data_IF_837768692349
#
_entry.id   IF_837768692349
#
_cell.length_a   1.000
_cell.length_b   1.000
_cell.length_c   1.000
_cell.angle_alpha   90.00
_cell.angle_beta   90.00
_cell.angle_gamma   90.00
#
_symmetry.space_group_name_H-M   'P 1'
#
loop_
_entity.id
_entity.type
_entity.pdbx_description
1 polymer ?
#
# COMPACT_ATOMS: atom_id res chain seq x y z
N UNK A 1 -18.33 0.71 22.58
CA UNK A 1 -17.76 1.76 22.08
C UNK A 1 -18.81 2.89 21.73
N UNK A 2 -18.54 3.93 22.10
CA UNK A 2 -19.80 5.03 21.37
C UNK A 2 -19.70 5.33 19.96
N UNK A 3 -20.78 5.55 19.31
CA UNK A 3 -21.22 5.71 17.83
C UNK A 3 -20.47 7.00 17.65
N UNK A 4 -19.49 7.24 16.63
CA UNK A 4 -18.39 8.46 16.37
C UNK A 4 -19.54 9.02 15.54
N UNK A 5 -20.02 10.31 15.55
CA UNK A 5 -20.84 11.27 14.74
C UNK A 5 -19.86 11.69 13.47
N UNK A 6 -19.89 11.28 12.24
CA UNK A 6 -19.47 11.93 11.06
C UNK A 6 -19.77 13.33 11.03
N UNK A 7 -18.38 14.74 11.19
CA UNK A 7 -18.63 15.92 11.40
C UNK A 7 -18.73 16.05 9.77
N UNK A 8 -19.14 17.28 8.96
CA UNK A 8 -18.96 18.00 7.60
C UNK A 8 -18.50 18.97 8.17
N UNK A 9 -17.49 19.37 7.27
CA UNK A 9 -16.56 20.58 7.24
C UNK A 9 -16.72 21.06 6.19
N UNK A 10 -16.73 22.59 6.09
CA UNK A 10 -16.81 23.00 4.63
C UNK A 10 -15.67 23.89 4.19
N UNK A 11 -14.49 23.93 3.10
CA UNK A 11 -13.55 24.25 2.73
C UNK A 11 -13.47 25.30 1.65
N UNK A 12 -12.86 26.19 1.14
CA UNK A 12 -12.94 27.47 0.14
C UNK A 12 -12.12 26.86 -1.00
N UNK A 13 -11.07 25.87 -1.00
CA UNK A 13 -10.32 25.11 -2.15
C UNK A 13 -10.04 23.69 -1.93
N UNK A 14 -9.75 23.12 -2.99
CA UNK A 14 -9.13 21.90 -2.73
C UNK A 14 -8.02 21.56 -3.77
N UNK A 15 -6.76 21.02 -3.11
CA UNK A 15 -6.57 21.34 -2.54
C UNK A 15 -6.88 21.80 -1.44
N UNK A 16 -7.62 21.94 0.28
CA UNK A 16 -7.09 22.48 1.57
C UNK A 16 -6.42 23.44 1.04
N UNK A 17 -5.75 24.83 1.50
CA UNK A 17 -4.82 25.54 1.42
C UNK A 17 -4.02 25.35 2.86
N UNK A 18 -4.50 25.19 3.92
CA UNK A 18 -3.70 24.52 5.33
C UNK A 18 -2.85 23.13 5.51
N UNK A 19 -2.83 22.63 4.29
CA UNK A 19 -2.46 21.19 4.82
C UNK A 19 -0.87 21.27 4.21
N UNK A 20 -0.28 20.71 4.94
CA UNK A 20 1.56 20.55 4.88
C UNK A 20 1.91 19.26 4.20
N UNK A 21 2.80 18.79 3.63
CA UNK A 21 3.08 17.64 3.04
C UNK A 21 3.91 16.94 4.64
N UNK A 22 3.38 15.58 4.94
CA UNK A 22 4.51 14.95 6.09
C UNK A 22 4.73 13.60 5.51
N UNK A 23 6.04 13.50 5.51
CA UNK A 23 6.65 12.09 4.88
C UNK A 23 6.26 11.21 6.62
N UNK A 24 6.09 9.86 5.80
CA UNK A 24 6.27 9.04 6.95
C UNK A 24 6.52 7.71 6.16
N UNK A 25 8.23 7.47 6.58
CA UNK A 25 8.61 6.59 6.32
C UNK A 25 8.33 4.91 6.86
N UNK A 26 8.79 3.85 5.74
CA UNK A 26 8.81 2.58 5.78
C UNK A 26 10.17 2.14 7.03
N UNK A 27 9.50 1.27 8.17
CA UNK A 27 10.89 0.67 8.85
C UNK A 27 10.32 -0.63 9.87
N UNK A 28 10.95 -1.24 10.48
CA UNK A 28 10.51 -2.55 11.36
C UNK A 28 12.01 -3.52 11.20
N UNK A 29 11.90 -4.44 11.97
CA UNK A 29 12.68 -5.91 11.92
C UNK A 29 12.15 -6.44 10.17
N UNK A 30 13.71 -7.03 9.65
CA UNK A 30 13.49 -7.55 8.14
C UNK A 30 12.65 -8.90 8.52
N UNK A 31 11.44 -8.73 7.65
CA UNK A 31 11.20 -10.20 6.91
C UNK A 31 10.78 -10.78 5.89
N UNK A 32 10.65 -12.43 5.90
CA UNK A 32 9.84 -12.81 4.72
C UNK A 32 8.60 -13.45 4.95
N UNK A 33 7.87 -12.84 3.48
CA UNK A 33 6.45 -13.71 4.12
C UNK A 33 5.83 -14.97 4.12
N UNK A 34 7.19 -15.91 3.79
CA UNK A 34 7.55 -17.32 4.07
C UNK A 34 7.70 -18.01 5.16
N UNK A 35 7.57 -17.21 6.36
CA UNK A 35 7.92 -17.61 7.79
C UNK A 35 6.53 -17.90 8.31
N UNK A 36 5.42 -17.98 7.76
CA UNK A 36 3.89 -18.24 8.54
C UNK A 36 4.06 -19.64 9.01
N UNK A 37 5.94 -20.51 9.13
CA UNK A 37 4.95 -21.24 10.23
C UNK A 37 6.57 -21.98 10.71
N UNK A 38 7.19 -20.98 12.11
CA UNK A 38 8.16 -21.47 12.62
C UNK A 38 8.23 -21.29 13.83
N UNK A 39 8.47 -21.53 15.19
CA UNK A 39 8.72 -21.76 16.29
C UNK A 39 9.52 -21.38 17.49
N UNK A 40 10.29 -20.43 16.99
CA UNK A 40 11.17 -20.00 17.44
C UNK A 40 11.13 -18.13 17.82
N UNK A 41 11.37 -17.60 19.03
CA UNK A 41 10.54 -15.93 19.42
C UNK A 41 11.56 -14.96 19.68
N UNK A 42 12.95 -15.25 19.37
CA UNK A 42 13.73 -14.01 19.28
C UNK A 42 14.26 -13.50 17.70
N UNK A 43 13.99 -12.28 17.63
CA UNK A 43 14.18 -11.24 16.44
C UNK A 43 13.17 -11.50 15.17
N UNK A 44 12.15 -11.53 15.31
CA UNK A 44 10.91 -11.38 14.04
C UNK A 44 10.43 -9.83 13.87
N UNK A 45 9.98 -9.30 12.39
CA UNK A 45 9.62 -8.68 12.02
C UNK A 45 9.60 -8.46 10.56
N UNK A 46 8.38 -8.09 9.76
CA UNK A 46 7.26 -8.14 9.45
C UNK A 46 6.49 -8.36 8.56
N UNK A 47 5.81 -9.97 9.59
CA UNK A 47 4.83 -10.24 7.72
C UNK A 47 3.35 -9.97 8.93
N UNK A 48 2.60 -9.03 7.68
CA UNK A 48 1.62 -8.21 8.05
C UNK A 48 0.55 -9.52 7.04
N UNK A 49 -0.60 -10.14 7.61
CA UNK A 49 -1.18 -11.24 6.53
C UNK A 49 -2.57 -10.71 5.94
N UNK A 50 -2.98 -8.40 6.30
CA UNK A 50 -3.81 -8.14 6.34
C UNK A 50 -4.98 -8.08 7.62
N UNK A 51 -4.93 -9.38 7.81
CA UNK A 51 -5.51 -10.11 9.30
C UNK A 51 -4.44 -9.29 10.38
N UNK A 52 -3.36 -9.59 10.37
CA UNK A 52 -2.13 -9.39 11.45
C UNK A 52 -1.44 -8.12 11.28
N UNK A 53 -0.62 -7.52 12.14
CA UNK A 53 0.26 -6.34 11.95
C UNK A 53 1.53 -7.09 11.62
N UNK A 54 1.99 -7.22 11.09
CA UNK A 54 3.70 -7.44 10.71
C UNK A 54 4.08 -6.71 12.48
N UNK A 55 5.64 -6.53 12.50
CA UNK A 55 6.08 -5.54 13.00
C UNK A 55 6.86 -4.46 12.68
N UNK A 56 5.98 -3.81 11.30
CA UNK A 56 6.35 -3.37 10.65
C UNK A 56 5.83 -1.54 11.04
N UNK A 57 6.37 -0.50 10.77
CA UNK A 57 6.11 0.71 11.46
C UNK A 57 6.58 1.69 10.55
N UNK A 58 5.50 3.17 10.83
CA UNK A 58 5.80 4.11 10.24
C UNK A 58 6.58 5.46 11.16
N UNK A 59 7.39 5.30 10.81
CA UNK A 59 8.49 6.52 11.30
C UNK A 59 8.81 8.06 10.87
N UNK A 60 8.47 9.38 11.24
CA UNK A 60 8.68 10.62 10.88
C UNK A 60 10.04 11.37 10.25
N UNK A 61 11.05 10.36 10.79
CA UNK A 61 12.47 10.36 10.26
C UNK A 61 13.01 9.48 10.21
N UNK A 62 13.86 9.34 8.78
CA UNK A 62 14.48 8.77 7.93
C UNK A 62 15.46 7.36 8.61
N UNK A 63 14.83 5.98 8.77
CA UNK A 63 15.52 5.10 9.36
C UNK A 63 17.14 5.18 8.92
N UNK A 64 17.86 5.47 9.65
CA UNK A 64 19.44 5.30 9.06
C UNK A 64 19.87 3.77 8.72
N UNK A 65 19.43 3.19 9.12
CA UNK A 65 19.75 1.53 8.74
C UNK A 65 18.84 1.17 7.66
N UNK A 66 19.76 0.35 6.45
CA UNK A 66 19.04 -0.03 5.67
C UNK A 66 18.76 -1.30 5.94
N UNK A 67 17.43 -1.81 5.54
CA UNK A 67 15.98 -3.04 5.60
C UNK A 67 15.57 -3.07 4.08
N UNK A 68 14.88 -4.50 4.08
CA UNK A 68 13.95 -4.54 2.90
C UNK A 68 13.09 -5.55 3.22
N UNK A 69 12.05 -5.53 2.80
CA UNK A 69 10.96 -6.75 3.05
C UNK A 69 10.75 -7.91 1.75
N UNK A 70 10.43 -8.85 2.03
CA UNK A 70 10.33 -9.43 0.88
C UNK A 70 9.45 -10.24 0.28
N UNK A 71 8.35 -10.56 -0.32
CA UNK A 71 7.20 -11.62 -0.89
C UNK A 71 7.84 -12.41 -2.38
N UNK A 72 6.56 -13.31 -2.28
CA UNK A 72 6.35 -13.74 -3.75
C UNK A 72 5.32 -13.16 -4.08
N UNK A 73 5.30 -12.80 -5.65
CA UNK A 73 3.75 -12.77 -6.47
C UNK A 73 3.60 -13.69 -6.68
N UNK A 74 2.27 -14.34 -6.82
CA UNK A 74 1.86 -15.17 -7.46
C UNK A 74 0.24 -14.63 -8.26
N UNK A 75 0.48 -14.22 -9.61
CA UNK A 75 -0.67 -14.05 -10.38
C UNK A 75 -2.21 -15.11 -10.36
N UNK A 76 -1.50 -16.39 -9.69
CA UNK A 76 -2.78 -17.47 -9.97
C UNK A 76 -3.55 -17.26 -8.28
N UNK A 77 -2.84 -16.50 -7.12
CA UNK A 77 -2.93 -16.30 -6.07
C UNK A 77 -2.68 -14.87 -5.61
N UNK A 78 -3.24 -13.63 -6.39
CA UNK A 78 -3.04 -12.39 -6.12
C UNK A 78 -3.78 -11.73 -4.40
N UNK A 79 -3.15 -10.63 -3.96
CA UNK A 79 -3.71 -10.69 -3.11
C UNK A 79 -5.15 -10.19 -2.96
N UNK A 80 -5.97 -10.51 -2.04
CA UNK A 80 -7.36 -9.81 -1.91
C UNK A 80 -7.24 -8.62 -1.09
N UNK A 81 -7.51 -7.10 -2.08
CA UNK A 81 -7.26 -6.15 -1.76
C UNK A 81 -8.33 -5.39 -1.94
N UNK A 82 -9.07 -4.59 -1.61
CA UNK A 82 -10.37 -3.88 -1.46
C UNK A 82 -10.48 -2.54 -1.91
N UNK A 83 -10.84 -2.18 -2.55
CA UNK A 83 -12.01 -0.89 -2.89
C UNK A 83 -13.36 -0.68 -2.59
N UNK A 84 -13.42 0.92 -1.52
CA UNK A 84 -14.31 1.16 -1.23
C UNK A 84 -15.62 1.26 -2.65
N UNK A 85 -16.06 0.52 -2.90
CA UNK A 85 -17.26 0.39 -3.79
C UNK A 85 -17.83 1.89 -4.11
N UNK A 86 -18.14 2.54 -3.41
CA UNK A 86 -18.87 3.83 -3.74
C UNK A 86 -18.05 4.54 -4.37
N UNK A 87 -16.80 4.32 -4.45
CA UNK A 87 -15.50 5.00 -5.25
C UNK A 87 -15.04 4.30 -6.34
N UNK A 88 -16.10 3.15 -6.47
CA UNK A 88 -15.57 2.31 -8.17
C UNK A 88 -15.94 3.42 -8.71
N UNK A 89 -15.30 4.12 -9.74
CA UNK A 89 -15.83 4.22 -11.07
C UNK A 89 -15.70 3.29 -12.46
N UNK A 90 -15.14 2.51 -12.15
CA UNK A 90 -14.67 1.41 -13.45
C UNK A 90 -15.94 0.04 -13.08
N UNK A 91 -16.84 0.27 -12.34
CA UNK A 91 -17.75 -1.04 -11.87
C UNK A 91 -17.73 -2.45 -12.64
N UNK A 92 -16.67 -3.07 -12.28
CA UNK A 92 -16.60 -4.45 -12.76
C UNK A 92 -17.09 -4.92 -12.03
N UNK A 93 -17.75 -6.05 -12.78
CA UNK A 93 -18.84 -7.10 -12.05
C UNK A 93 -18.55 -7.94 -11.06
N UNK A 94 -17.64 -7.54 -10.27
CA UNK A 94 -17.44 -8.89 -9.19
C UNK A 94 -18.24 -8.74 -8.20
N UNK A 95 -18.14 -10.25 -7.51
CA UNK A 95 -19.12 -9.84 -5.63
C UNK A 95 -17.73 -9.17 -5.13
N UNK A 96 -18.19 -7.95 -4.05
CA UNK A 96 -17.14 -7.07 -3.49
C UNK A 96 -17.96 -7.13 -1.82
N UNK A 97 -19.14 -8.26 -1.60
CA UNK A 97 -19.94 -8.14 -0.27
C UNK A 97 -18.94 -8.43 0.69
N UNK A 98 -18.30 -9.66 1.02
CA UNK A 98 -16.89 -9.00 2.55
C UNK A 98 -16.05 -8.40 2.37
N UNK A 99 -15.80 -7.23 1.14
CA UNK A 99 -14.91 -6.92 0.74
C UNK A 99 -15.72 -4.85 1.62
N UNK A 100 -16.75 -5.14 1.47
CA UNK A 100 -17.23 -3.90 1.73
C UNK A 100 -17.29 -3.28 3.22
N UNK A 101 -17.64 -4.62 3.72
CA UNK A 101 -17.33 -4.46 5.55
C UNK A 101 -16.22 -4.30 6.02
N UNK A 102 -14.92 -4.05 5.02
CA UNK A 102 -13.91 -3.53 5.97
C UNK A 102 -14.35 -1.76 6.67
N UNK A 103 -13.71 -2.30 7.60
CA UNK A 103 -13.88 -0.91 8.00
C UNK A 103 -12.53 0.36 8.36
N UNK A 104 -11.68 -0.59 7.64
CA UNK A 104 -10.41 0.09 8.12
C UNK A 104 -9.64 0.50 7.06
N UNK A 105 -10.02 0.35 5.80
CA UNK A 105 -9.72 0.92 4.76
C UNK A 105 -9.65 2.33 4.47
N UNK A 106 -8.97 3.44 4.20
CA UNK A 106 -9.13 4.90 4.18
C UNK A 106 -9.27 5.32 2.84
N UNK A 107 -7.91 5.00 2.02
CA UNK A 107 -7.87 5.43 0.59
C UNK A 107 -6.46 4.52 -0.34
N UNK A 108 -6.22 3.83 -1.60
CA UNK A 108 -5.61 3.41 -1.97
C UNK A 108 -4.83 3.36 -2.79
N UNK A 109 -4.19 2.91 -4.01
CA UNK A 109 -3.51 3.17 -4.86
C UNK A 109 -2.66 2.14 -5.64
N UNK A 110 -2.82 2.22 -6.99
CA UNK A 110 -1.98 1.48 -7.71
C UNK A 110 -1.34 1.73 -9.18
N UNK A 111 -0.37 1.20 -9.35
CA UNK A 111 0.01 1.51 -10.89
C UNK A 111 0.56 0.07 -11.41
N UNK A 112 0.56 0.49 -12.88
CA UNK A 112 1.21 -0.90 -13.54
C UNK A 112 2.76 -0.35 -13.61
N UNK A 113 4.19 -0.95 -13.06
CA UNK A 113 5.73 -0.56 -13.07
C UNK A 113 5.99 -0.48 -13.92
N UNK A 114 5.48 -1.02 -15.38
CA UNK A 114 6.10 0.06 -16.75
C UNK A 114 5.38 0.74 -16.66
N UNK A 115 4.22 1.66 -16.11
CA UNK A 115 4.14 3.11 -16.36
C UNK A 115 4.48 3.76 -15.21
N UNK A 116 5.61 3.52 -14.87
CA UNK A 116 6.04 4.28 -13.61
C UNK A 116 6.85 5.64 -13.71
N UNK A 117 7.00 6.00 -14.92
CA UNK A 117 7.25 7.17 -15.33
C UNK A 117 6.02 8.04 -16.41
N UNK A 118 5.21 7.23 -16.55
CA UNK A 118 4.52 7.85 -17.75
C UNK A 118 3.54 6.75 -18.19
N UNK A 119 1.92 7.65 -18.62
CA UNK A 119 1.57 6.00 -19.69
C UNK A 119 1.93 6.17 -21.03
N UNK A 120 2.15 6.99 -21.36
CA UNK A 120 3.10 7.19 -23.19
C UNK A 120 3.86 5.73 -23.39
N UNK A 121 4.74 5.67 -23.01
CA UNK A 121 5.73 4.93 -22.94
C UNK A 121 6.17 3.67 -22.09
N UNK A 122 5.80 2.62 -21.90
CA UNK A 122 5.94 1.57 -21.15
C UNK A 122 7.29 1.23 -20.75
N UNK A 123 8.21 1.41 -19.54
CA UNK A 123 9.62 1.25 -19.63
C UNK A 123 9.30 -0.13 -19.18
N UNK A 124 10.24 -1.45 -19.44
CA UNK A 124 10.41 -2.26 -18.45
C UNK A 124 11.30 -2.76 -17.84
N UNK A 125 10.90 -3.23 -16.52
CA UNK A 125 11.74 -3.56 -15.09
C UNK A 125 12.85 -4.67 -15.57
N UNK A 126 14.59 -4.25 -15.09
CA UNK A 126 15.34 -5.59 -14.84
C UNK A 126 15.80 -5.93 -13.88
N UNK A 127 15.81 -7.54 -13.81
CA UNK A 127 15.95 -8.17 -12.70
C UNK A 127 16.80 -7.31 -11.81
N UNK A 128 16.95 -7.33 -10.34
CA UNK A 128 17.94 -7.19 -9.13
C UNK A 128 18.44 -5.51 -9.78
N UNK A 129 17.48 -4.97 -10.25
CA UNK A 129 17.23 -3.07 -10.45
C UNK A 129 16.48 -2.89 -9.24
N UNK A 130 17.03 -2.02 -8.31
CA UNK A 130 16.23 -0.74 -7.72
C UNK A 130 15.61 0.39 -8.51
N UNK A 131 14.13 0.10 -8.32
CA UNK A 131 13.41 1.62 -9.28
C UNK A 131 12.73 2.80 -8.12
N UNK A 132 12.73 3.57 -8.11
CA UNK A 132 11.72 4.16 -7.52
C UNK A 132 10.47 4.36 -7.79
N UNK A 133 9.35 4.09 -7.31
CA UNK A 133 7.97 3.88 -8.05
C UNK A 133 7.00 5.22 -6.95
N UNK A 134 6.46 5.46 -7.95
CA UNK A 134 5.51 7.07 -7.38
C UNK A 134 3.98 6.12 -7.28
N UNK A 135 3.43 6.46 -6.18
CA UNK A 135 2.09 5.14 -5.99
C UNK A 135 1.23 6.72 -5.82
N UNK A 136 0.23 7.01 -6.74
CA UNK A 136 -0.91 8.02 -6.04
C UNK A 136 -1.80 7.04 -5.54
N UNK A 137 -2.34 7.73 -4.41
CA UNK A 137 -3.45 7.31 -4.07
C UNK A 137 -4.40 8.33 -4.10
N UNK A 138 -5.82 7.37 -3.97
CA UNK A 138 -7.58 8.00 -4.08
C UNK A 138 -7.10 9.47 -2.81
N UNK A 139 -8.61 10.01 -3.04
CA UNK A 139 -8.46 11.25 -2.33
C UNK A 139 -8.79 10.77 -0.47
N UNK A 140 -8.40 11.56 0.32
CA UNK A 140 -8.59 10.98 2.01
C UNK A 140 -8.92 11.65 2.65
N UNK A 141 -9.91 12.20 3.40
CA UNK A 141 -10.36 13.74 4.73
C UNK A 141 -10.78 12.22 6.01
N UNK A 142 -9.71 12.05 6.87
CA UNK A 142 -10.20 11.32 7.80
C UNK A 142 -9.18 11.95 9.34
N UNK A 143 -9.60 11.72 10.36
CA UNK A 143 -8.95 12.03 11.20
C UNK A 143 -8.60 11.15 12.56
N UNK A 144 -7.67 11.04 12.70
CA UNK A 144 -7.40 10.02 13.57
C UNK A 144 -7.08 10.59 15.09
N UNK A 145 -8.00 9.73 15.76
CA UNK A 145 -7.80 10.10 17.21
C UNK A 145 -6.58 9.47 18.43
N UNK A 146 -6.69 10.03 19.31
CA UNK A 146 -5.71 9.50 20.35
C UNK A 146 -5.92 8.08 20.18
N UNK A 147 -5.35 6.96 20.51
CA UNK A 147 -5.32 5.62 20.51
C UNK A 147 -5.77 4.81 19.19
N UNK A 148 -5.90 5.78 17.93
CA UNK A 148 -5.94 4.93 17.00
C UNK A 148 -4.64 4.64 15.94
N UNK A 149 -4.27 3.80 14.71
CA UNK A 149 -3.22 4.11 14.42
C UNK A 149 -3.10 4.09 12.97
N UNK A 150 -2.32 4.76 11.98
CA UNK A 150 -2.16 4.59 10.60
C UNK A 150 -1.34 3.43 10.10
N UNK A 151 -1.94 2.51 9.47
CA UNK A 151 -1.21 1.32 8.64
C UNK A 151 -1.16 1.35 7.38
N UNK A 152 -0.24 1.00 6.63
CA UNK A 152 0.17 0.85 5.33
C UNK A 152 0.40 -0.18 5.19
N UNK A 153 -0.89 -1.20 4.04
CA UNK A 153 -0.57 -2.03 3.39
C UNK A 153 0.20 -2.22 2.20
N UNK A 154 1.27 -2.69 1.32
CA UNK A 154 1.80 -2.77 -0.06
C UNK A 154 1.24 -4.61 -0.29
N UNK A 155 1.07 -4.46 -1.78
CA UNK A 155 0.70 -5.76 -2.19
C UNK A 155 0.91 -5.29 -3.61
N UNK A 156 1.48 -6.49 -4.33
CA UNK A 156 1.42 -6.51 -5.65
C UNK A 156 0.14 -6.75 -6.80
N UNK A 157 -1.20 -7.18 -6.44
CA UNK A 157 -1.76 -7.33 -6.57
C UNK A 157 -3.36 -6.62 -5.84
N UNK A 158 -4.37 -6.74 -6.51
CA UNK A 158 -5.70 -6.29 -5.88
C UNK A 158 -6.90 -7.52 -6.85
N UNK A 159 -7.11 -8.25 -6.04
CA UNK A 159 -8.39 -9.37 -6.86
C UNK A 159 -9.20 -8.48 -6.56
N UNK A 160 -10.50 -9.19 -7.58
CA UNK A 160 -11.64 -8.57 -7.78
C UNK A 160 -11.15 -7.20 -8.40
N UNK A 161 -10.73 -6.29 -8.12
CA UNK A 161 -10.36 -4.61 -8.52
C UNK A 161 -9.53 -4.94 -9.99
N UNK A 162 -8.55 -5.25 -9.85
CA UNK A 162 -7.69 -4.96 -10.89
C UNK A 162 -7.28 -6.22 -11.89
N UNK A 163 -7.25 -6.66 -13.03
CA UNK A 163 -6.23 -7.72 -13.08
C UNK A 163 -5.14 -8.10 -13.41
N UNK A 164 -4.96 -9.47 -12.32
CA UNK A 164 -3.74 -9.71 -11.99
C UNK A 164 -2.56 -9.62 -13.30
N UNK A 165 -1.36 -9.13 -12.70
CA UNK A 165 -0.32 -8.96 -13.75
C UNK A 165 0.42 -9.98 -13.81
N UNK A 166 0.66 -10.47 -14.86
CA UNK A 166 1.41 -12.10 -15.40
C UNK A 166 2.63 -11.99 -15.14
N UNK A 167 3.58 -10.78 -14.69
CA UNK A 167 5.08 -10.77 -14.63
C UNK A 167 5.61 -10.88 -16.13
N UNK A 168 5.14 -11.11 -17.15
CA UNK A 168 5.66 -10.84 -18.48
C UNK A 168 5.48 -9.35 -19.22
N UNK A 169 6.20 -9.52 -20.17
CA UNK A 169 6.12 -8.39 -21.25
C UNK A 169 4.73 -8.03 -22.02
N UNK A 170 3.88 -8.94 -21.88
CA UNK A 170 2.69 -8.86 -22.52
C UNK A 170 1.39 -8.76 -21.69
N UNK A 171 1.89 -8.48 -20.26
CA UNK A 171 0.73 -8.33 -19.13
C UNK A 171 -0.47 -9.29 -19.64
N UNK A 172 -1.41 -8.46 -19.38
CA UNK A 172 -2.89 -9.21 -19.19
C UNK A 172 -2.92 -9.85 -20.49
N UNK A 173 -2.43 -10.24 -21.30
CA UNK A 173 -2.63 -10.43 -22.77
C UNK A 173 -1.78 -12.04 -22.70
N UNK A 174 -1.02 -12.22 -21.80
CA UNK A 174 -0.05 -13.17 -21.67
C UNK A 174 -1.03 -14.33 -21.57
N UNK A 175 -0.18 -15.74 -22.56
CA UNK A 175 -0.66 -16.82 -21.85
C UNK A 175 -0.29 -17.82 -21.03
N UNK A 176 0.94 -16.75 -20.83
CA UNK A 176 1.22 -17.34 -19.40
C UNK A 176 1.89 -16.98 -18.02
N UNK A 177 1.96 -16.99 -16.62
CA UNK A 177 1.87 -16.47 -15.78
C UNK A 177 3.46 -16.62 -15.08
N UNK A 178 3.80 -15.54 -14.70
CA UNK A 178 5.10 -16.44 -13.56
C UNK A 178 5.17 -15.58 -12.73
N UNK A 179 5.40 -16.31 -11.28
CA UNK A 179 5.87 -15.59 -10.31
C UNK A 179 6.80 -15.00 -9.82
N UNK A 180 6.55 -13.75 -9.43
CA UNK A 180 7.59 -12.68 -8.92
C UNK A 180 8.03 -12.58 -7.24
N UNK A 181 9.55 -12.72 -7.48
CA UNK A 181 10.12 -12.44 -5.87
C UNK A 181 9.99 -10.91 -6.07
N UNK A 182 9.16 -9.95 -5.23
CA UNK A 182 9.11 -8.46 -4.70
C UNK A 182 9.95 -8.04 -3.27
N UNK A 183 10.95 -7.34 -3.76
CA UNK A 183 11.80 -6.55 -2.53
C UNK A 183 11.53 -5.36 -2.39
N UNK A 184 10.73 -4.85 -1.08
CA UNK A 184 10.64 -3.16 -1.32
C UNK A 184 11.78 -3.14 0.07
N UNK A 185 12.67 -2.23 -0.64
CA UNK A 185 14.02 -1.47 0.17
C UNK A 185 13.44 -0.12 1.06
N UNK A 186 13.82 -0.05 2.40
CA UNK A 186 13.42 0.97 2.87
C UNK A 186 14.87 1.42 3.90
N UNK A 187 14.59 2.59 5.00
CA UNK A 187 15.95 3.29 5.36
C UNK A 187 17.14 3.32 4.42
N UNK A 188 18.09 4.71 5.05
CA UNK A 188 19.48 4.92 4.45
C UNK A 188 19.15 5.53 3.14
N UNK A 189 19.60 4.90 2.10
CA UNK A 189 19.34 5.48 0.78
C UNK A 189 18.39 4.99 -0.23
N UNK A 190 17.58 4.28 -0.04
CA UNK A 190 16.56 3.55 -0.29
C UNK A 190 14.92 3.68 0.67
N UNK A 191 14.97 5.12 1.15
CA UNK A 191 13.80 5.12 2.46
C UNK A 191 12.69 5.74 1.63
N UNK A 192 11.85 4.71 1.50
CA UNK A 192 10.59 4.38 1.03
C UNK A 192 9.73 5.06 2.12
N UNK A 193 8.43 5.53 1.82
CA UNK A 193 7.63 6.10 3.00
C UNK A 193 6.52 7.13 1.86
N UNK A 194 4.84 7.38 2.60
CA UNK A 194 4.44 7.65 2.52
C UNK A 194 3.93 9.12 3.10
N UNK A 195 3.53 9.86 1.83
CA UNK A 195 3.53 11.53 1.84
C UNK A 195 2.08 11.66 1.94
N UNK A 196 1.44 12.44 3.18
CA UNK A 196 0.68 12.71 3.24
C UNK A 196 0.33 14.19 3.47
N UNK A 197 -1.19 14.59 2.82
CA UNK A 197 -1.18 16.59 3.26
C UNK A 197 -2.26 15.96 4.80
N UNK A 198 -1.82 16.93 5.51
CA UNK A 198 -2.27 16.84 7.28
C UNK A 198 -2.28 18.50 7.53
N UNK A 199 -3.54 18.31 7.81
CA UNK A 199 -4.18 19.72 8.38
C UNK A 199 -4.23 19.41 9.77
N UNK A 200 -3.22 20.14 10.64
CA UNK A 200 -3.15 20.37 12.04
C UNK A 200 -4.80 20.66 12.49
N UNK A 201 -4.97 20.33 13.59
CA UNK A 201 -6.25 21.15 13.93
C UNK A 201 -5.78 21.98 15.12
N UNK A 202 -6.60 22.95 14.65
CA UNK A 202 -6.41 24.51 15.86
C UNK A 202 -6.69 23.47 17.44
N UNK A 203 -5.42 24.05 18.48
CA UNK A 203 -6.01 23.38 19.98
C UNK A 203 -6.74 24.48 20.00
#
# INVERSE_FOLDING_TARGET
MPEQKRQKKSEMSWPVETVSGKMFYLDGAHCKTTDAAAENPEEKGACGTGDSCGNGVLTVTIPQKDGMDEYDYDPENPAVHIVDMSQNELEVPEDYTEEEKRSDILTYGMIGVKYRNGFEHPEYLESDKIYKITIRTTKLSNIFLPGHRMRVTITSGAKNFMFPNSNTREGFNSETRQKAHITIHRGGAYASGILLPIEESAK
#
